data_IF_943800311544
#
_entry.id   IF_943800311544
#
_cell.length_a   1.000
_cell.length_b   1.000
_cell.length_c   1.000
_cell.angle_alpha   90.00
_cell.angle_beta   90.00
_cell.angle_gamma   90.00
#
_symmetry.space_group_name_H-M   'P 1'
#
loop_
_entity.id
_entity.type
_entity.pdbx_description
1 polymer ?
#
# COMPACT_ATOMS: atom_id res chain seq x y z
N UNK A 1 -20.88 -25.18 1.37
CA UNK A 1 -20.42 -24.16 0.05
C UNK A 1 -19.77 -23.33 1.09
N UNK A 2 -18.56 -22.81 0.44
CA UNK A 2 -17.65 -21.99 1.21
C UNK A 2 -17.76 -20.47 1.09
N UNK A 3 -18.37 -20.15 1.65
CA UNK A 3 -19.03 -18.71 2.72
C UNK A 3 -17.48 -17.99 2.28
N UNK A 4 -16.48 -18.44 2.86
CA UNK A 4 -15.15 -17.39 2.06
C UNK A 4 -15.04 -17.28 0.88
N UNK A 5 -15.50 -17.98 -0.28
CA UNK A 5 -15.55 -17.60 -1.33
C UNK A 5 -16.84 -16.57 -2.03
N UNK A 6 -17.72 -17.06 -1.37
CA UNK A 6 -18.66 -15.71 -1.64
C UNK A 6 -18.35 -14.41 -0.76
N UNK A 7 -17.94 -14.44 -0.10
CA UNK A 7 -17.68 -13.09 0.67
C UNK A 7 -15.86 -12.32 -0.27
N UNK A 8 -15.34 -13.03 -0.42
CA UNK A 8 -14.50 -12.95 -2.05
C UNK A 8 -15.33 -12.02 -2.72
N UNK A 9 -16.16 -13.13 -3.98
CA UNK A 9 -16.67 -12.13 -4.95
C UNK A 9 -17.58 -11.15 -4.57
N UNK A 10 -18.31 -11.22 -3.17
CA UNK A 10 -18.77 -10.13 -2.93
C UNK A 10 -17.92 -8.84 -2.98
N UNK A 11 -17.03 -8.75 -2.20
CA UNK A 11 -16.25 -8.02 -1.85
C UNK A 11 -15.64 -7.14 -3.39
N UNK A 12 -15.53 -8.04 -4.35
CA UNK A 12 -14.92 -8.08 -5.38
C UNK A 12 -16.09 -7.24 -6.68
N UNK A 13 -16.96 -7.74 -6.39
CA UNK A 13 -18.50 -7.03 -6.77
C UNK A 13 -18.86 -5.57 -6.70
N UNK A 14 -18.38 -4.95 -4.64
CA UNK A 14 -18.75 -3.85 -4.52
C UNK A 14 -17.44 -3.17 -4.93
N UNK A 15 -16.30 -3.34 -5.22
CA UNK A 15 -15.14 -2.91 -5.37
C UNK A 15 -15.24 -2.30 -7.04
N UNK A 16 -15.31 -3.52 -7.89
CA UNK A 16 -16.09 -2.93 -9.14
C UNK A 16 -17.07 -2.11 -9.12
N UNK A 17 -18.00 -2.05 -8.89
CA UNK A 17 -19.14 -0.68 -8.75
C UNK A 17 -18.52 0.33 -8.22
N UNK A 18 -17.61 0.71 -7.52
CA UNK A 18 -17.29 1.81 -7.06
C UNK A 18 -17.49 2.42 -5.71
N UNK A 19 -18.60 1.11 -4.99
CA UNK A 19 -19.98 1.07 -3.95
C UNK A 19 -17.97 1.35 -2.74
N UNK A 20 -17.32 0.67 -2.85
CA UNK A 20 -16.18 0.89 -1.48
C UNK A 20 -14.89 0.02 -1.70
N UNK A 21 -13.81 1.12 -1.34
CA UNK A 21 -12.44 0.09 -1.38
C UNK A 21 -12.46 -1.38 -1.02
N UNK A 22 -11.29 -2.16 -1.88
CA UNK A 22 -11.65 -3.50 -1.28
C UNK A 22 -11.32 -3.89 -0.04
N UNK A 23 -10.11 -3.23 0.71
CA UNK A 23 -10.42 -3.56 2.28
C UNK A 23 -11.68 -3.30 2.87
N UNK A 24 -12.14 -2.17 2.70
CA UNK A 24 -13.79 -1.71 3.55
C UNK A 24 -14.93 -2.93 2.80
N UNK A 25 -14.88 -3.53 1.50
CA UNK A 25 -15.95 -4.00 0.99
C UNK A 25 -15.56 -5.75 1.73
N UNK A 26 -14.21 -6.21 1.59
CA UNK A 26 -13.97 -7.71 2.08
C UNK A 26 -14.09 -7.36 3.51
N UNK A 27 -13.72 -6.42 4.61
CA UNK A 27 -14.32 -6.97 5.74
C UNK A 27 -15.73 -6.53 5.92
N UNK A 28 -16.37 -5.73 5.46
CA UNK A 28 -17.71 -5.94 5.33
C UNK A 28 -18.71 -7.05 5.30
N UNK A 29 -17.71 -7.89 4.38
CA UNK A 29 -18.53 -9.47 3.42
C UNK A 29 -18.02 -10.49 4.80
N UNK A 30 -16.60 -10.18 4.86
CA UNK A 30 -16.26 -11.29 6.17
C UNK A 30 -16.78 -11.07 7.47
N UNK A 31 -17.26 -9.63 7.84
CA UNK A 31 -18.25 -10.23 9.01
C UNK A 31 -19.68 -10.09 9.26
N UNK A 32 -20.00 -9.60 7.60
CA UNK A 32 -21.42 -10.37 7.47
C UNK A 32 -21.83 -11.81 7.35
N UNK A 33 -20.76 -12.19 6.90
CA UNK A 33 -20.82 -13.89 6.75
C UNK A 33 -20.25 -14.33 7.89
N UNK A 34 -19.82 -13.95 8.80
CA UNK A 34 -19.55 -14.63 10.20
C UNK A 34 -18.31 -15.43 10.08
N UNK A 35 -17.66 -15.69 9.30
CA UNK A 35 -16.48 -15.85 8.88
C UNK A 35 -15.30 -16.05 9.87
N UNK A 36 -14.98 -17.30 10.37
CA UNK A 36 -13.44 -17.74 11.03
C UNK A 36 -12.27 -17.28 10.30
N UNK A 37 -11.40 -17.37 11.40
CA UNK A 37 -9.98 -17.14 10.89
C UNK A 37 -9.44 -17.05 10.00
N UNK A 38 -9.65 -18.36 9.54
CA UNK A 38 -9.31 -19.53 8.39
C UNK A 38 -9.73 -19.39 7.34
N UNK A 39 -10.96 -18.85 7.62
CA UNK A 39 -11.96 -19.03 6.20
C UNK A 39 -11.83 -16.90 6.09
N UNK A 40 -11.96 -16.51 7.15
CA UNK A 40 -11.63 -14.73 6.47
C UNK A 40 -10.07 -14.81 6.11
N UNK A 41 -8.82 -15.56 5.90
CA UNK A 41 -7.98 -15.18 5.62
C UNK A 41 -7.79 -15.83 3.87
N UNK A 42 -8.92 -16.93 3.99
CA UNK A 42 -8.85 -18.02 2.41
C UNK A 42 -9.99 -16.36 1.60
N UNK A 43 -10.42 -15.79 2.43
CA UNK A 43 -11.31 -14.50 1.44
C UNK A 43 -10.57 -14.01 0.86
N UNK A 44 -9.89 -13.40 2.21
CA UNK A 44 -8.83 -12.48 1.61
C UNK A 44 -8.02 -12.48 0.49
N UNK A 45 -7.20 -13.92 0.71
CA UNK A 45 -6.18 -14.08 -0.35
C UNK A 45 -6.61 -14.53 -1.17
N UNK A 46 -8.13 -14.58 -1.84
CA UNK A 46 -8.93 -14.87 -2.97
C UNK A 46 -8.77 -13.31 -3.50
N UNK A 47 -9.69 -12.59 -2.79
CA UNK A 47 -9.68 -11.37 -3.01
C UNK A 47 -8.81 -10.75 -3.64
N UNK A 48 -7.97 -10.53 -3.02
CA UNK A 48 -6.49 -9.30 -2.95
C UNK A 48 -5.46 -10.25 -4.25
N UNK A 49 -5.56 -11.83 -3.84
CA UNK A 49 -4.98 -12.04 -5.49
C UNK A 49 -5.85 -12.25 -6.74
N UNK A 50 -7.02 -11.78 -6.91
CA UNK A 50 -7.49 -12.14 -7.94
C UNK A 50 -7.17 -10.95 -8.67
N UNK A 51 -7.58 -9.47 -7.95
CA UNK A 51 -7.39 -8.09 -7.90
C UNK A 51 -5.74 -8.34 -8.19
N UNK A 52 -4.53 -8.68 -7.86
CA UNK A 52 -3.86 -8.46 -8.00
C UNK A 52 -3.35 -9.19 -9.33
N UNK A 53 -3.78 -10.31 -9.99
CA UNK A 53 -4.02 -10.95 -11.17
C UNK A 53 -4.92 -10.59 -12.06
N UNK A 54 -5.36 -9.78 -12.38
CA UNK A 54 -6.43 -9.18 -13.17
C UNK A 54 -6.55 -9.60 -14.56
N UNK A 55 -5.39 -8.91 -15.49
CA UNK A 55 -5.32 -9.24 -16.38
C UNK A 55 -4.31 -10.49 -17.14
N UNK A 56 -3.54 -10.67 -16.47
CA UNK A 56 -3.04 -12.13 -16.74
C UNK A 56 -4.17 -13.69 -16.27
N UNK A 57 -5.40 -13.18 -15.38
CA UNK A 57 -6.19 -14.52 -15.51
C UNK A 57 -7.39 -14.11 -16.31
N UNK A 58 -7.61 -12.69 -17.22
CA UNK A 58 -8.39 -12.82 -18.15
C UNK A 58 -7.93 -13.54 -19.14
N UNK A 59 -6.05 -13.73 -19.54
CA UNK A 59 -5.37 -13.76 -20.26
C UNK A 59 -5.86 -15.41 -20.26
N UNK A 60 -5.59 -15.99 -19.41
CA UNK A 60 -5.89 -17.50 -18.90
C UNK A 60 -6.96 -18.20 -19.41
N UNK A 61 -7.97 -17.51 -19.12
CA UNK A 61 -9.42 -17.70 -19.04
C UNK A 61 -10.00 -17.55 -20.89
N UNK A 62 -9.39 -16.51 -21.56
CA UNK A 62 -9.67 -16.48 -22.70
C UNK A 62 -9.03 -17.24 -23.54
N UNK A 63 -8.07 -18.41 -22.78
CA UNK A 63 -7.77 -19.27 -24.29
C UNK A 63 -8.47 -20.49 -24.47
N UNK A 64 -9.40 -20.46 -23.36
CA UNK A 64 -10.36 -21.56 -23.39
C UNK A 64 -12.25 -21.01 -23.21
N UNK A 65 -12.54 -19.98 -23.37
CA UNK A 65 -13.95 -18.63 -23.34
C UNK A 65 -13.55 -18.46 -25.03
N UNK A 66 -15.04 -18.94 -25.19
CA UNK A 66 -15.29 -18.21 -26.93
C UNK A 66 -15.75 -17.10 -27.49
N UNK A 67 -16.29 -16.36 -25.74
CA UNK A 67 -16.32 -15.34 -25.62
C UNK A 67 -15.41 -14.22 -25.62
N UNK A 68 -14.46 -13.53 -25.61
CA UNK A 68 -13.84 -12.51 -24.36
C UNK A 68 -14.35 -12.76 -23.18
N UNK A 69 -13.43 -12.79 -21.97
CA UNK A 69 -13.87 -12.67 -20.44
C UNK A 69 -14.36 -11.23 -20.46
N UNK A 70 -13.86 -10.33 -20.90
CA UNK A 70 -14.15 -9.00 -20.48
C UNK A 70 -15.71 -8.74 -20.75
N UNK A 71 -16.34 -9.63 -22.55
CA UNK A 71 -17.19 -9.36 -22.58
C UNK A 71 -18.88 -10.17 -21.87
N UNK A 72 -18.22 -10.94 -21.16
CA UNK A 72 -19.11 -11.74 -19.97
C UNK A 72 -19.97 -10.54 -18.97
N UNK A 73 -21.24 -11.27 -19.10
CA UNK A 73 -21.93 -10.89 -18.07
C UNK A 73 -20.89 -10.49 -16.49
N UNK A 74 -20.92 -9.70 -15.63
CA UNK A 74 -20.26 -8.91 -15.00
C UNK A 74 -19.79 -10.42 -13.31
N UNK A 75 -21.38 -10.74 -13.06
CA UNK A 75 -21.07 -11.90 -12.64
C UNK A 75 -20.50 -12.79 -12.68
N UNK A 76 -20.74 -13.17 -14.08
CA UNK A 76 -20.10 -15.26 -14.27
C UNK A 76 -18.60 -14.18 -14.61
N UNK A 77 -18.02 -13.18 -15.11
CA UNK A 77 -16.30 -12.77 -15.20
C UNK A 77 -15.70 -12.82 -13.76
N UNK A 78 -16.50 -12.00 -13.02
CA UNK A 78 -16.15 -12.45 -11.83
C UNK A 78 -16.11 -13.69 -11.23
N UNK A 79 -16.60 -14.26 -11.28
CA UNK A 79 -16.69 -15.95 -10.59
C UNK A 79 -15.90 -17.02 -11.11
N UNK A 80 -15.29 -16.74 -12.35
CA UNK A 80 -14.58 -17.44 -13.56
C UNK A 80 -12.95 -16.81 -12.80
N UNK A 81 -13.41 -15.34 -12.76
CA UNK A 81 -11.95 -14.90 -12.30
C UNK A 81 -11.32 -15.38 -10.60
N UNK A 82 -12.06 -15.17 -9.67
CA UNK A 82 -11.90 -15.64 -8.65
C UNK A 82 -11.30 -17.38 -8.52
N UNK A 83 -12.08 -17.82 -9.19
CA UNK A 83 -12.11 -19.77 -9.64
C UNK A 83 -10.52 -19.70 -10.39
N UNK A 84 -10.54 -19.28 -11.30
CA UNK A 84 -9.21 -19.31 -12.05
C UNK A 84 -7.91 -18.82 -11.32
N UNK A 85 -7.79 -18.04 -10.10
CA UNK A 85 -7.03 -17.54 -9.29
C UNK A 85 -7.07 -18.80 -8.36
N UNK A 86 -7.59 -19.44 -7.80
CA UNK A 86 -7.76 -20.84 -6.93
C UNK A 86 -6.90 -21.62 -7.56
N UNK A 87 -7.48 -21.90 -9.10
CA UNK A 87 -6.36 -23.01 -10.01
C UNK A 87 -5.42 -23.10 -10.45
N UNK A 88 -4.71 -21.60 -10.27
CA UNK A 88 -3.68 -21.40 -10.65
C UNK A 88 -2.45 -20.89 -9.37
N UNK A 89 -2.70 -20.17 -8.80
CA UNK A 89 -2.22 -19.98 -7.41
C UNK A 89 -2.12 -20.89 -6.19
N UNK A 90 -3.13 -21.31 -6.13
CA UNK A 90 -3.20 -22.65 -4.73
C UNK A 90 -2.64 -24.05 -4.96
N UNK A 91 -1.53 -23.85 -4.22
CA UNK A 91 -1.10 -25.24 -4.22
C UNK A 91 -1.95 -26.32 -2.97
N UNK A 92 -2.04 -25.92 -2.36
CA UNK A 92 -3.01 -26.49 -1.05
C UNK A 92 -4.53 -27.18 -1.39
N UNK A 93 -5.32 -26.31 -2.19
CA UNK A 93 -6.51 -26.32 -2.52
C UNK A 93 -6.48 -27.29 -4.39
N UNK A 94 -7.24 -28.49 -3.93
CA UNK A 94 -7.20 -29.30 -5.13
C UNK A 94 -8.24 -28.53 -6.18
N UNK A 95 -7.51 -28.63 -7.68
CA UNK A 95 -8.12 -27.53 -9.04
C UNK A 95 -9.62 -28.23 -8.95
N UNK A 96 -9.79 -29.40 -8.61
CA UNK A 96 -11.62 -29.93 -8.77
C UNK A 96 -12.31 -29.29 -7.67
N UNK A 97 -11.57 -28.73 -6.59
CA UNK A 97 -12.53 -28.25 -5.89
C UNK A 97 -12.78 -27.16 -6.22
N UNK A 98 -11.85 -25.80 -6.71
CA UNK A 98 -11.99 -24.54 -7.23
C UNK A 98 -13.31 -24.67 -8.16
N UNK A 99 -12.79 -25.51 -9.23
CA UNK A 99 -13.90 -25.90 -10.02
C UNK A 99 -15.68 -25.83 -10.07
N UNK A 100 -15.87 -26.90 -8.73
CA UNK A 100 -16.97 -27.45 -8.05
C UNK A 100 -17.74 -26.59 -7.37
N UNK A 101 -16.95 -25.64 -6.73
CA UNK A 101 -16.93 -24.15 -6.11
C UNK A 101 -17.46 -22.92 -6.84
N UNK A 102 -16.70 -23.36 -7.91
CA UNK A 102 -17.01 -21.78 -8.64
C UNK A 102 -18.07 -22.04 -9.74
N UNK A 103 -18.60 -23.72 -9.89
CA UNK A 103 -19.67 -24.07 -10.53
C UNK A 103 -21.34 -23.71 -9.95
N UNK A 104 -21.11 -24.09 -8.35
CA UNK A 104 -21.80 -23.98 -7.77
C UNK A 104 -22.02 -22.39 -7.13
N UNK A 105 -20.82 -21.69 -6.69
CA UNK A 105 -21.61 -20.15 -6.86
C UNK A 105 -22.26 -19.60 -8.26
N UNK A 106 -21.82 -20.25 -8.97
CA UNK A 106 -22.61 -19.77 -10.47
C UNK A 106 -23.86 -20.49 -10.82
N UNK A 107 -24.05 -21.63 -10.36
CA UNK A 107 -25.64 -21.79 -10.57
C UNK A 107 -26.24 -21.33 -9.30
N UNK A 108 -26.09 -20.23 -8.08
CA UNK A 108 -26.64 -19.45 -7.56
C UNK A 108 -26.61 -18.22 -7.62
N UNK A 109 -25.95 -17.45 -8.58
CA UNK A 109 -25.94 -16.03 -8.80
C UNK A 109 -26.44 -16.00 -10.36
N UNK A 110 -25.64 -16.74 -10.90
CA UNK A 110 -26.60 -17.10 -12.90
C UNK A 110 -26.22 -18.43 -13.41
N UNK A 111 -27.37 -19.00 -12.85
CA UNK A 111 -27.48 -20.59 -13.24
C UNK A 111 -27.47 -20.78 -14.83
N UNK A 112 -28.12 -19.77 -15.65
CA UNK A 112 -27.96 -19.74 -17.03
C UNK A 112 -26.27 -20.14 -17.81
N UNK A 113 -25.64 -19.60 -17.19
CA UNK A 113 -24.08 -19.46 -17.44
C UNK A 113 -23.50 -20.54 -17.03
N UNK A 114 -24.05 -21.53 -15.90
CA UNK A 114 -23.05 -22.67 -15.30
C UNK A 114 -22.59 -23.80 -15.72
N UNK A 115 -23.46 -24.11 -17.06
CA UNK A 115 -22.41 -24.63 -18.52
C UNK A 115 -21.01 -24.15 -18.98
N UNK A 116 -21.13 -22.93 -19.37
CA UNK A 116 -20.39 -21.96 -19.70
C UNK A 116 -19.05 -22.15 -18.79
N UNK A 117 -19.35 -21.54 -17.16
CA UNK A 117 -18.21 -21.94 -16.38
C UNK A 117 -17.70 -23.14 -15.32
N UNK A 118 -18.88 -23.52 -15.86
CA UNK A 118 -17.90 -25.30 -15.28
C UNK A 118 -17.21 -25.92 -17.06
N UNK A 119 -17.52 -25.71 -18.03
CA UNK A 119 -16.37 -26.09 -19.23
C UNK A 119 -15.26 -25.30 -19.41
N UNK A 120 -14.97 -23.97 -19.46
CA UNK A 120 -14.33 -23.03 -19.41
C UNK A 120 -12.86 -23.58 -17.97
N UNK A 121 -13.74 -23.85 -16.36
CA UNK A 121 -12.62 -24.07 -15.53
C UNK A 121 -12.55 -25.28 -15.51
N UNK A 122 -13.22 -26.22 -16.35
CA UNK A 122 -12.79 -28.03 -16.14
C UNK A 122 -11.03 -27.91 -17.56
N UNK A 123 -11.50 -26.85 -18.42
CA UNK A 123 -10.59 -27.11 -19.52
C UNK A 123 -9.33 -26.04 -18.81
N UNK A 124 -9.04 -25.17 -18.11
CA UNK A 124 -8.26 -24.38 -17.10
C UNK A 124 -7.63 -25.22 -16.35
N UNK A 125 -8.29 -26.35 -15.37
CA UNK A 125 -7.79 -26.67 -14.81
C UNK A 125 -6.79 -28.16 -15.29
N UNK A 126 -7.37 -28.88 -16.44
CA UNK A 126 -6.57 -29.77 -17.26
C UNK A 126 -5.45 -29.09 -17.85
N UNK A 127 -5.29 -27.65 -17.78
CA UNK A 127 -4.65 -27.38 -18.32
C UNK A 127 -3.24 -26.69 -17.93
N UNK A 128 -3.54 -25.99 -16.55
CA UNK A 128 -3.00 -25.65 -15.90
C UNK A 128 -1.62 -25.10 -15.37
N UNK A 129 -0.92 -26.36 -15.71
CA UNK A 129 0.53 -26.34 -16.05
C UNK A 129 0.98 -26.12 -17.49
N UNK A 130 0.23 -26.20 -18.12
CA UNK A 130 0.82 -25.61 -19.72
C UNK A 130 0.16 -24.59 -20.32
N UNK A 131 -0.11 -23.53 -19.48
CA UNK A 131 -0.60 -22.22 -20.07
C UNK A 131 0.55 -21.70 -20.64
N UNK A 132 0.36 -21.48 -21.91
CA UNK A 132 1.39 -20.52 -22.91
C UNK A 132 1.56 -19.38 -22.43
N UNK A 133 2.76 -19.02 -22.54
CA UNK A 133 3.37 -17.72 -21.98
C UNK A 133 2.80 -16.36 -22.23
N UNK A 134 2.54 -15.80 -21.95
CA UNK A 134 2.10 -14.08 -22.18
C UNK A 134 3.00 -14.18 -24.06
N UNK A 135 2.30 -13.32 -24.72
CA UNK A 135 3.04 -13.52 -26.47
C UNK A 135 3.42 -11.60 -26.07
N UNK A 136 4.89 -11.32 -27.14
CA UNK A 136 4.89 -9.89 -27.22
C UNK A 136 6.09 -9.93 -26.04
N UNK A 137 6.84 -10.75 -25.88
CA UNK A 137 8.13 -10.51 -24.93
C UNK A 137 8.74 -9.30 -25.18
N UNK A 138 9.24 -8.32 -24.41
CA UNK A 138 10.11 -6.76 -24.73
C UNK A 138 9.05 -5.99 -25.32
N UNK A 139 7.77 -5.80 -24.79
CA UNK A 139 6.45 -4.86 -24.83
C UNK A 139 6.24 -4.50 -23.85
N UNK A 140 5.68 -3.49 -23.99
CA UNK A 140 4.67 -2.96 -22.79
C UNK A 140 3.17 -3.71 -22.51
N UNK A 141 2.74 -3.76 -23.09
CA UNK A 141 1.86 -5.06 -23.77
C UNK A 141 1.83 -6.50 -22.56
N UNK A 142 2.94 -6.82 -22.77
CA UNK A 142 3.71 -7.85 -22.55
C UNK A 142 3.21 -7.88 -20.74
N UNK A 143 4.38 -7.07 -20.76
CA UNK A 143 4.25 -6.59 -18.93
C UNK A 143 2.78 -6.16 -18.28
N UNK A 144 1.88 -5.58 -18.98
CA UNK A 144 0.86 -5.24 -18.84
C UNK A 144 -0.33 -6.56 -18.58
N UNK A 145 0.05 -7.33 -19.38
CA UNK A 145 -0.92 -8.60 -18.75
C UNK A 145 0.21 -9.79 -18.29
N UNK A 146 1.25 -9.52 -18.19
CA UNK A 146 1.99 -11.04 -17.11
C UNK A 146 1.88 -10.34 -15.82
N UNK A 147 2.11 -9.17 -15.43
CA UNK A 147 2.04 -8.75 -14.10
C UNK A 147 0.60 -7.78 -14.03
N UNK A 148 -0.22 -8.06 -14.59
CA UNK A 148 -1.63 -7.34 -14.36
C UNK A 148 -1.35 -5.99 -14.05
N UNK A 149 -0.75 -5.18 -14.91
CA UNK A 149 -1.15 -3.67 -14.56
C UNK A 149 -1.09 -3.22 -15.55
N UNK A 150 -1.84 -1.72 -15.31
CA UNK A 150 -2.40 -0.81 -16.62
C UNK A 150 -2.11 -0.68 -17.30
N UNK A 151 -1.81 -0.70 -18.89
CA UNK A 151 -0.75 -0.71 -19.91
C UNK A 151 -0.87 1.14 -19.46
N UNK A 152 -1.24 2.09 -19.85
CA UNK A 152 -0.43 3.54 -19.39
C UNK A 152 0.13 3.49 -18.00
N UNK A 153 0.21 3.09 -17.20
CA UNK A 153 1.24 2.84 -16.29
C UNK A 153 2.55 1.86 -16.73
N UNK A 154 2.32 1.27 -17.01
CA UNK A 154 3.41 0.10 -17.77
C UNK A 154 4.30 1.39 -18.62
N UNK A 155 3.61 1.89 -19.28
CA UNK A 155 4.26 3.05 -20.53
C UNK A 155 4.78 3.91 -19.52
N UNK A 156 3.78 4.47 -18.79
CA UNK A 156 4.44 5.76 -18.03
C UNK A 156 5.80 5.24 -16.78
N UNK A 157 5.78 4.26 -16.79
CA UNK A 157 7.31 3.52 -16.43
C UNK A 157 8.72 3.42 -16.98
N UNK A 158 8.14 2.99 -18.51
CA UNK A 158 9.06 2.37 -19.54
C UNK A 158 9.47 3.97 -19.88
N UNK A 159 8.79 5.32 -19.94
CA UNK A 159 9.33 6.65 -20.53
C UNK A 159 10.61 7.11 -19.69
N UNK A 160 11.00 6.77 -18.46
CA UNK A 160 11.96 7.01 -17.62
C UNK A 160 12.63 6.13 -17.14
N UNK A 161 12.43 4.44 -17.53
CA UNK A 161 13.56 3.25 -16.81
C UNK A 161 13.35 2.28 -18.25
N UNK A 162 14.07 1.40 -18.38
CA UNK A 162 14.40 0.00 -19.29
C UNK A 162 13.35 -0.87 -19.27
N UNK A 163 13.43 -1.52 -19.56
CA UNK A 163 12.08 -2.55 -19.72
C UNK A 163 12.49 -3.68 -18.65
N UNK A 164 13.98 -4.09 -18.24
CA UNK A 164 13.93 -5.31 -16.91
C UNK A 164 13.69 -4.29 -15.92
N UNK A 165 14.33 -3.08 -15.85
CA UNK A 165 13.90 -2.28 -14.52
C UNK A 165 12.69 -2.28 -14.32
N UNK A 166 11.65 -1.93 -15.38
CA UNK A 166 10.30 -1.76 -15.06
C UNK A 166 9.41 -3.49 -14.71
N UNK A 167 10.07 -4.41 -15.71
CA UNK A 167 9.75 -5.72 -15.47
C UNK A 167 10.12 -6.16 -13.75
N UNK A 168 11.11 -5.90 -13.25
CA UNK A 168 11.45 -6.18 -12.10
C UNK A 168 10.41 -5.66 -10.73
N UNK A 169 10.33 -4.27 -11.01
CA UNK A 169 9.20 -3.20 -10.51
C UNK A 169 8.03 -4.55 -10.35
N UNK A 170 7.01 -4.30 -11.48
CA UNK A 170 5.48 -5.02 -11.32
C UNK A 170 6.19 -6.24 -10.90
N UNK A 171 6.84 -7.10 -11.30
CA UNK A 171 7.00 -8.23 -10.39
C UNK A 171 7.55 -8.03 -8.88
N UNK A 172 7.95 -7.37 -8.11
CA UNK A 172 8.15 -7.31 -6.71
C UNK A 172 6.48 -6.56 -6.36
N UNK A 173 6.07 -5.66 -7.29
CA UNK A 173 4.32 -5.26 -6.71
C UNK A 173 3.72 -6.57 -6.26
N UNK A 174 3.80 -7.74 -7.16
CA UNK A 174 3.22 -8.65 -6.92
C UNK A 174 3.42 -9.89 -6.24
N UNK A 175 4.75 -9.92 -5.47
CA UNK A 175 5.17 -10.45 -4.73
C UNK A 175 4.76 -10.62 -3.07
N UNK A 176 4.77 -11.18 -2.02
CA UNK A 176 4.36 -11.63 -0.84
C UNK A 176 5.24 -10.29 -0.07
N UNK A 177 4.62 -9.64 0.31
CA UNK A 177 4.69 -8.46 1.37
C UNK A 177 5.13 -8.80 3.12
N UNK A 178 5.82 -8.65 3.28
CA UNK A 178 6.11 -9.23 5.22
C UNK A 178 5.24 -7.39 5.81
N UNK A 179 4.96 -8.15 6.79
CA UNK A 179 4.05 -6.45 7.39
C UNK A 179 5.58 -6.30 8.48
N UNK A 180 5.98 -4.91 8.12
CA UNK A 180 7.21 -3.86 8.53
C UNK A 180 6.51 -3.19 10.02
N UNK A 181 7.05 -3.96 11.14
CA UNK A 181 6.66 -3.27 12.46
C UNK A 181 7.89 -2.53 12.86
N UNK A 182 7.85 -1.14 13.43
CA UNK A 182 8.66 -0.30 13.96
C UNK A 182 8.14 -0.29 15.66
N UNK A 183 9.32 -0.57 16.32
CA UNK A 183 9.83 -1.11 17.29
C UNK A 183 9.52 0.53 18.44
N UNK A 184 8.69 0.58 19.82
CA UNK A 184 8.50 1.51 20.41
C UNK A 184 9.37 1.47 21.50
N UNK A 185 10.66 2.31 20.83
CA UNK A 185 12.04 1.71 21.20
C UNK A 185 12.24 2.50 23.07
N UNK A 186 11.30 4.09 23.40
CA UNK A 186 10.97 3.99 24.93
C UNK A 186 10.45 3.07 25.59
N UNK A 187 10.04 2.19 25.14
CA UNK A 187 8.95 1.25 26.01
C UNK A 187 9.98 -0.52 26.05
N UNK A 188 10.42 -1.11 24.87
CA UNK A 188 10.92 -1.70 24.88
C UNK A 188 12.09 -1.85 23.54
N UNK A 189 12.98 -2.94 24.01
CA UNK A 189 14.14 -3.23 22.44
C UNK A 189 13.63 -3.80 21.54
N UNK A 190 14.40 -3.85 20.56
CA UNK A 190 13.75 -4.77 18.99
C UNK A 190 13.74 -6.09 19.44
N UNK A 191 14.79 -6.50 20.31
CA UNK A 191 15.49 -8.05 20.40
C UNK A 191 14.33 -8.38 21.25
N UNK A 192 13.76 -7.89 22.08
CA UNK A 192 12.95 -8.71 23.35
C UNK A 192 11.56 -8.57 22.22
N UNK A 193 11.24 -7.38 21.71
CA UNK A 193 10.12 -7.68 20.96
C UNK A 193 10.27 -8.57 19.57
N UNK A 194 11.20 -8.86 19.05
CA UNK A 194 11.83 -10.13 18.15
C UNK A 194 11.53 -11.55 18.62
N UNK A 195 12.11 -12.06 19.95
CA UNK A 195 11.89 -12.93 20.85
C UNK A 195 10.43 -13.22 21.27
N UNK A 196 10.11 -12.34 21.88
CA UNK A 196 8.04 -12.28 22.00
C UNK A 196 7.68 -13.31 20.88
N UNK A 197 7.43 -12.22 19.44
CA UNK A 197 7.18 -12.29 18.38
C UNK A 197 7.03 -13.89 18.21
N UNK A 198 8.86 -14.03 18.02
CA UNK A 198 8.56 -15.78 17.54
C UNK A 198 8.14 -16.67 18.63
N UNK A 199 8.45 -16.33 19.50
CA UNK A 199 7.54 -17.59 20.70
C UNK A 199 6.22 -17.55 20.27
N UNK A 200 5.64 -16.77 20.03
CA UNK A 200 3.65 -16.94 19.77
C UNK A 200 4.09 -17.65 18.35
N UNK A 201 5.22 -17.81 17.93
CA UNK A 201 4.65 -18.64 16.72
C UNK A 201 4.74 -17.92 15.23
N UNK A 202 5.05 -16.47 15.59
CA UNK A 202 5.42 -15.76 14.45
C UNK A 202 7.09 -16.11 13.31
N UNK A 203 7.76 -15.62 12.23
CA UNK A 203 8.91 -15.95 12.08
C UNK A 203 9.19 -14.51 11.65
N UNK A 204 9.09 -13.84 12.43
CA UNK A 204 10.32 -12.44 12.41
C UNK A 204 11.53 -12.63 11.91
N UNK A 205 11.76 -11.33 11.22
CA UNK A 205 13.36 -11.26 10.36
C UNK A 205 13.60 -9.80 10.74
N UNK A 206 14.57 -9.24 11.54
CA UNK A 206 15.06 -7.89 11.37
C UNK A 206 15.44 -7.45 10.35
N UNK A 207 14.78 -5.69 9.99
CA UNK A 207 15.44 -5.26 9.25
C UNK A 207 16.62 -4.59 8.98
N UNK A 208 16.90 -4.92 7.63
CA UNK A 208 18.63 -4.65 7.26
C UNK A 208 19.24 -3.63 7.35
N UNK A 209 18.37 -2.28 6.98
CA UNK A 209 18.84 -0.67 7.25
C UNK A 209 18.12 -0.49 8.47
N UNK A 210 17.39 -1.07 9.32
CA UNK A 210 16.55 -0.44 10.26
C UNK A 210 16.64 -1.36 11.55
N UNK A 211 17.75 -1.17 12.40
CA UNK A 211 17.74 -2.10 13.79
C UNK A 211 17.00 -2.34 14.35
N UNK A 212 15.75 -0.95 14.48
CA UNK A 212 14.94 -0.91 15.08
C UNK A 212 13.64 -2.03 14.44
N UNK A 213 13.87 -1.96 13.27
CA UNK A 213 12.19 -2.51 12.34
C UNK A 213 12.18 -4.26 12.21
N UNK A 214 11.11 -4.52 12.68
CA UNK A 214 10.84 -5.98 12.42
C UNK A 214 10.18 -6.52 11.53
N UNK A 215 10.72 -7.61 10.31
CA UNK A 215 9.65 -7.87 9.23
C UNK A 215 8.68 -9.38 9.82
N UNK A 216 7.65 -9.29 9.68
CA UNK A 216 7.01 -10.41 9.91
C UNK A 216 6.10 -10.88 8.37
N UNK A 217 6.69 -12.11 7.91
CA UNK A 217 6.10 -12.51 6.84
C UNK A 217 4.53 -12.95 6.82
N UNK A 218 3.79 -12.90 7.96
CA UNK A 218 1.97 -13.33 8.17
C UNK A 218 1.75 -12.77 9.12
N UNK A 219 0.48 -13.22 8.98
CA UNK A 219 -0.48 -13.69 10.54
C UNK A 219 -1.09 -11.86 10.95
N UNK A 220 -1.75 -12.39 12.32
CA UNK A 220 -2.57 -11.01 12.53
C UNK A 220 -1.99 -10.25 14.02
N UNK A 221 -0.23 -9.63 13.59
CA UNK A 221 0.54 -9.20 14.38
C UNK A 221 -0.38 -8.26 15.77
N UNK A 222 -1.36 -7.64 14.71
CA UNK A 222 -2.17 -6.42 15.89
C UNK A 222 -2.93 -7.35 16.62
N UNK A 223 -3.39 -8.25 16.80
CA UNK A 223 -3.89 -9.13 17.71
C UNK A 223 -3.13 -9.38 19.26
N UNK A 224 -1.96 -9.10 19.28
CA UNK A 224 -1.07 -9.53 20.30
C UNK A 224 -0.80 -8.66 21.17
N UNK A 225 -0.40 -9.01 22.41
CA UNK A 225 -0.35 -8.49 23.52
C UNK A 225 0.31 -7.39 23.30
N UNK A 226 1.95 -7.72 22.33
CA UNK A 226 3.06 -6.71 22.44
C UNK A 226 2.23 -5.59 21.63
N UNK A 227 1.38 -5.68 20.82
CA UNK A 227 1.02 -4.61 20.37
C UNK A 227 -0.25 -3.95 21.04
N UNK A 228 -1.19 -4.23 22.01
CA UNK A 228 -2.15 -4.03 22.90
C UNK A 228 -1.24 -3.06 24.04
N UNK A 229 0.15 -3.53 23.96
CA UNK A 229 0.83 -2.70 25.29
C UNK A 229 1.86 -1.63 24.40
N UNK A 230 1.70 -1.34 23.32
CA UNK A 230 2.09 -0.35 22.45
C UNK A 230 3.78 -0.45 22.72
N UNK A 231 3.91 -1.74 22.33
CA UNK A 231 5.78 -1.96 21.99
C UNK A 231 5.96 -2.13 20.73
N UNK A 232 5.32 -1.67 19.16
CA UNK A 232 5.68 -1.41 18.63
C UNK A 232 4.07 -1.04 17.42
N UNK A 233 4.26 -0.14 16.40
CA UNK A 233 3.04 0.40 15.47
C UNK A 233 3.54 -0.11 14.22
N UNK A 234 2.83 -0.48 13.46
CA UNK A 234 2.79 -1.13 11.84
C UNK A 234 3.07 0.31 10.58
N UNK A 235 4.13 0.36 10.10
CA UNK A 235 4.60 1.36 9.37
C UNK A 235 5.63 0.46 7.93
N UNK A 236 5.56 1.06 6.99
CA UNK A 236 6.50 0.43 5.63
C UNK A 236 7.79 1.44 6.13
N UNK A 237 9.39 0.58 6.24
CA UNK A 237 10.58 1.01 6.55
C UNK A 237 10.78 2.63 5.21
N UNK A 238 10.25 2.58 4.11
CA UNK A 238 10.13 3.95 3.48
C UNK A 238 10.08 5.20 4.45
N UNK A 239 8.38 4.64 5.13
CA UNK A 239 7.80 6.20 5.38
C UNK A 239 8.64 6.04 6.91
N UNK A 240 9.34 5.59 7.57
CA UNK A 240 10.43 5.56 8.75
C UNK A 240 11.39 6.06 8.37
N UNK A 241 12.23 5.52 7.27
CA UNK A 241 13.28 6.63 6.70
C UNK A 241 13.05 8.18 6.18
N UNK A 242 11.33 8.29 6.14
CA UNK A 242 11.49 10.06 5.69
C UNK A 242 11.68 10.89 6.66
N UNK A 243 11.13 9.93 8.16
CA UNK A 243 11.11 10.92 9.68
C UNK A 243 12.57 11.13 9.80
N UNK A 244 13.33 9.78 9.97
CA UNK A 244 14.84 9.55 9.91
C UNK A 244 15.77 10.75 9.32
N UNK A 245 14.98 10.80 7.72
CA UNK A 245 16.11 12.00 7.11
C UNK A 245 15.32 13.17 7.28
N UNK A 246 14.02 13.50 8.00
CA UNK A 246 13.59 14.85 8.75
C UNK A 246 14.76 15.07 9.98
N UNK A 247 15.03 13.98 10.84
CA UNK A 247 15.50 14.21 11.88
C UNK A 247 15.59 14.73 13.29
N UNK A 248 14.09 14.92 13.13
CA UNK A 248 13.46 15.69 14.45
C UNK A 248 14.23 15.31 15.60
N UNK A 249 14.85 16.23 16.66
CA UNK A 249 15.31 16.44 17.63
C UNK A 249 14.63 15.91 19.29
N UNK A 250 15.08 15.84 19.85
CA UNK A 250 14.13 15.59 21.36
C UNK A 250 14.43 17.41 22.03
N UNK A 251 13.30 17.79 22.21
CA UNK A 251 12.90 19.30 22.34
C UNK A 251 12.12 19.69 21.32
N UNK A 252 12.38 19.34 20.05
CA UNK A 252 11.96 20.27 18.64
C UNK A 252 10.09 20.41 18.80
N UNK A 253 9.87 21.32 17.89
CA UNK A 253 8.47 21.34 17.64
C UNK A 253 8.27 20.54 16.54
N UNK A 254 7.13 19.66 15.71
CA UNK A 254 7.09 19.22 15.05
C UNK A 254 5.65 19.18 14.13
N UNK A 255 5.52 19.86 13.14
CA UNK A 255 3.91 19.51 12.39
C UNK A 255 3.46 18.20 11.18
N UNK A 256 2.87 17.89 11.17
CA UNK A 256 2.76 16.33 11.10
C UNK A 256 1.32 17.45 9.92
N UNK A 257 1.44 17.53 8.94
CA UNK A 257 0.57 18.43 8.21
C UNK A 257 -0.41 17.50 7.58
N UNK A 258 -0.42 15.87 6.93
CA UNK A 258 -1.05 15.26 6.53
C UNK A 258 -0.96 13.52 7.16
N UNK A 259 -1.27 13.38 8.43
CA UNK A 259 -0.63 12.54 9.32
C UNK A 259 -1.40 11.41 9.56
N UNK A 260 -2.77 11.51 9.13
CA UNK A 260 -3.35 10.05 9.58
C UNK A 260 -3.18 8.70 7.93
N UNK A 261 -2.74 8.09 9.10
CA UNK A 261 -3.18 7.37 10.43
C UNK A 261 -2.23 7.48 11.40
N UNK A 262 -1.16 8.52 11.43
CA UNK A 262 -0.28 8.86 12.57
C UNK A 262 1.64 8.15 12.35
N UNK A 263 1.29 7.24 11.43
CA UNK A 263 2.76 6.36 11.76
C UNK A 263 3.54 7.51 11.44
N UNK A 264 3.71 8.56 10.76
CA UNK A 264 4.82 9.29 11.03
C UNK A 264 5.15 9.98 12.36
N UNK A 265 3.73 10.61 12.75
CA UNK A 265 3.74 11.31 13.86
C UNK A 265 4.47 10.54 15.46
N UNK A 266 3.86 8.86 15.27
CA UNK A 266 4.96 8.22 16.34
C UNK A 266 6.35 7.84 16.21
N UNK A 267 6.77 7.78 14.50
CA UNK A 267 8.24 7.64 14.31
C UNK A 267 8.92 8.89 14.65
N UNK A 268 8.22 10.26 14.80
CA UNK A 268 8.88 11.53 15.61
C UNK A 268 9.16 11.16 16.90
N UNK A 269 7.94 10.64 17.55
CA UNK A 269 8.14 10.64 18.67
C UNK A 269 8.96 9.73 19.64
N UNK A 270 9.30 8.99 18.95
CA UNK A 270 10.37 7.97 18.62
C UNK A 270 11.56 8.20 18.84
N UNK A 271 11.78 9.19 17.70
CA UNK A 271 12.83 9.52 17.41
C UNK A 271 13.46 10.76 18.40
N UNK A 272 11.97 11.32 19.16
CA UNK A 272 12.61 12.68 20.10
C UNK A 272 12.41 12.30 21.01
N UNK A 273 12.35 10.87 22.01
CA UNK A 273 12.30 10.43 23.40
C UNK A 273 11.12 10.92 23.81
N UNK A 274 10.34 11.05 23.00
CA UNK A 274 8.82 11.35 23.60
C UNK A 274 9.08 12.72 24.43
N UNK A 275 10.04 13.76 23.62
CA UNK A 275 10.03 15.06 24.47
C UNK A 275 10.39 15.74 22.71
N UNK A 276 9.61 17.36 23.59
CA UNK A 276 8.89 18.42 22.66
C UNK A 276 7.83 18.67 22.26
N UNK A 277 6.86 18.58 21.16
CA UNK A 277 5.65 18.89 20.37
C UNK A 277 5.40 17.96 19.39
N UNK A 278 4.89 17.63 19.23
CA UNK A 278 4.07 17.64 17.72
C UNK A 278 2.75 17.53 17.61
N UNK A 279 2.32 18.58 16.44
CA UNK A 279 1.07 18.32 15.87
C UNK A 279 0.77 17.63 14.49
N UNK A 280 0.02 16.97 14.70
CA UNK A 280 -0.72 16.07 13.76
C UNK A 280 -2.17 16.37 13.26
N UNK A 281 -1.98 16.82 11.80
CA UNK A 281 -3.20 17.20 11.61
C UNK A 281 -3.37 16.86 10.21
N UNK A 282 -5.12 16.51 10.18
CA UNK A 282 -5.72 15.79 9.02
C UNK A 282 -6.72 17.28 8.90
N UNK A 283 -6.99 16.70 7.27
CA UNK A 283 -8.25 17.68 7.03
C UNK A 283 -9.52 16.94 7.65
N UNK A 284 -9.37 15.35 8.03
CA UNK A 284 -10.61 14.93 8.04
C UNK A 284 -10.53 14.52 9.86
N UNK A 285 -11.07 15.58 10.84
CA UNK A 285 -11.48 15.25 12.32
C UNK A 285 -11.75 13.31 12.51
N UNK A 286 -12.52 12.47 11.94
CA UNK A 286 -12.57 11.02 11.85
C UNK A 286 -11.55 10.33 12.25
N UNK A 287 -10.36 10.86 11.27
CA UNK A 287 -9.30 9.90 10.91
C UNK A 287 -8.20 10.32 11.84
N UNK A 288 -8.20 11.69 12.83
CA UNK A 288 -7.44 11.96 14.01
C UNK A 288 -7.92 11.06 15.44
N UNK A 289 -8.64 10.31 15.52
CA UNK A 289 -9.60 9.18 16.17
C UNK A 289 -8.34 8.05 16.42
N UNK A 290 -8.14 7.68 15.00
CA UNK A 290 -6.72 7.32 14.88
C UNK A 290 -5.46 6.63 15.33
N UNK A 291 -5.22 8.65 15.07
CA UNK A 291 -3.97 8.85 15.92
C UNK A 291 -3.81 9.07 17.43
N UNK A 292 -4.35 9.30 18.19
CA UNK A 292 -5.35 9.29 19.26
C UNK A 292 -4.98 8.07 20.12
N UNK A 293 -6.07 7.14 19.79
CA UNK A 293 -6.33 5.91 20.18
C UNK A 293 -4.22 5.50 20.07
N UNK A 294 -4.04 5.44 18.88
CA UNK A 294 -2.17 4.79 18.62
C UNK A 294 -1.36 5.43 19.77
N UNK A 295 -1.18 6.74 19.80
CA UNK A 295 -0.66 7.92 20.62
C UNK A 295 -1.13 7.50 22.35
N UNK A 296 -1.77 7.02 22.78
CA UNK A 296 -2.62 6.97 23.94
C UNK A 296 -1.97 5.10 24.23
N UNK A 297 -2.01 4.50 23.28
CA UNK A 297 -1.81 3.05 23.24
C UNK A 297 -0.04 3.10 23.88
N UNK A 298 0.61 4.09 22.64
CA UNK A 298 2.39 3.92 22.76
C UNK A 298 2.71 4.62 23.94
N UNK A 299 1.98 5.28 24.74
CA UNK A 299 2.13 6.43 25.92
C UNK A 299 2.94 7.62 25.23
N UNK A 300 2.71 8.30 24.18
CA UNK A 300 3.63 9.00 23.39
C UNK A 300 2.08 10.27 24.23
N UNK A 301 2.96 11.17 24.88
CA UNK A 301 2.13 12.51 25.38
C UNK A 301 2.42 13.46 24.92
N UNK A 302 3.46 14.13 23.28
CA UNK A 302 3.96 15.35 22.81
C UNK A 302 3.22 14.64 21.64
N UNK A 303 1.69 14.15 21.59
CA UNK A 303 1.24 14.66 20.42
C UNK A 303 0.22 14.95 20.25
N UNK A 304 -0.12 16.25 19.88
CA UNK A 304 -1.58 16.94 19.42
C UNK A 304 -2.36 16.41 18.37
N UNK A 305 -3.35 16.54 18.48
CA UNK A 305 -4.30 16.95 17.02
C UNK A 305 -4.69 17.82 16.88
N UNK A 306 -4.96 17.61 15.47
CA UNK A 306 -6.21 19.27 15.20
C UNK A 306 -6.49 18.78 13.48
N UNK A 307 -8.13 19.31 13.18
CA UNK A 307 -8.35 18.84 11.88
C UNK A 307 -7.89 20.52 11.09
N UNK A 308 -6.85 20.52 10.49
CA UNK A 308 -6.39 21.08 9.67
C UNK A 308 -6.49 21.04 8.47
N UNK A 309 -6.58 22.18 7.08
CA UNK A 309 -6.40 22.13 6.27
C UNK A 309 -5.07 22.20 5.67
N UNK A 310 -4.40 21.37 5.35
CA UNK A 310 -2.52 21.36 5.39
C UNK A 310 -2.38 22.86 4.64
N UNK A 311 -2.75 23.29 3.78
CA UNK A 311 -2.72 24.43 2.31
C UNK A 311 -2.86 26.16 3.40
N UNK A 312 -3.61 25.56 5.02
CA UNK A 312 -3.59 27.15 5.47
C UNK A 312 -3.22 26.99 6.70
N UNK A 313 -2.58 26.21 7.11
CA UNK A 313 -1.79 25.49 8.12
C UNK A 313 -0.84 26.90 9.03
N UNK A 314 -0.70 26.99 9.82
CA UNK A 314 -0.50 28.22 10.48
C UNK A 314 0.88 27.61 11.61
N UNK A 315 1.44 28.46 12.26
CA UNK A 315 2.40 28.29 13.62
C UNK A 315 4.02 28.31 13.24
N UNK A 316 4.65 27.89 13.74
CA UNK A 316 6.56 27.75 13.49
C UNK A 316 6.99 26.60 13.84
N UNK A 317 7.12 25.49 12.88
CA UNK A 317 8.07 24.51 13.30
C UNK A 317 9.26 24.13 13.13
N UNK A 318 9.81 23.76 14.01
CA UNK A 318 11.68 22.87 13.77
C UNK A 318 11.52 22.13 12.62
N UNK A 319 10.36 21.15 12.29
CA UNK A 319 10.06 20.13 11.21
C UNK A 319 9.03 20.08 11.03
N UNK A 320 8.75 20.34 9.71
CA UNK A 320 7.66 20.02 8.69
C UNK A 320 7.43 18.60 7.88
N UNK A 321 6.25 17.88 8.32
CA UNK A 321 6.10 17.02 7.54
C UNK A 321 5.51 16.82 6.63
N UNK A 322 5.62 16.94 5.34
CA UNK A 322 4.63 17.00 4.29
C UNK A 322 4.51 15.78 3.75
N UNK A 323 3.53 14.64 4.16
CA UNK A 323 3.21 13.07 3.62
C UNK A 323 2.21 13.69 2.90
N UNK A 324 2.34 13.94 1.77
CA UNK A 324 0.56 14.92 0.92
C UNK A 324 0.01 13.63 0.29
N UNK A 325 -1.30 13.90 0.00
CA UNK A 325 -2.09 12.75 -0.76
C UNK A 325 -1.58 12.57 -1.79
N UNK A 326 -1.49 11.74 -2.55
CA UNK A 326 -1.22 10.98 -3.39
C UNK A 326 -1.73 9.88 -4.78
N UNK A 327 -1.24 9.78 -5.82
CA UNK A 327 -1.78 8.45 -6.56
C UNK A 327 -2.04 7.44 -5.67
N UNK A 328 -0.47 6.93 -4.51
CA UNK A 328 -0.59 5.81 -4.12
C UNK A 328 -0.14 4.38 -4.98
N UNK A 329 0.68 5.12 -6.33
CA UNK A 329 0.80 4.11 -6.90
C UNK A 329 2.01 3.08 -6.70
N UNK A 330 2.74 3.68 -5.36
CA UNK A 330 4.32 2.87 -4.90
C UNK A 330 3.63 1.80 -3.47
N UNK A 331 2.57 1.95 -3.50
CA UNK A 331 1.94 0.53 -2.70
C UNK A 331 1.10 -0.39 -2.99
N UNK A 332 1.39 -0.24 -3.86
CA UNK A 332 0.24 -1.28 -5.20
C UNK A 332 0.43 -2.90 -4.65
N UNK A 333 1.59 -3.31 -4.14
CA UNK A 333 1.91 -4.80 -3.75
C UNK A 333 0.83 -4.71 -2.34
N UNK A 334 0.55 -3.76 -1.36
CA UNK A 334 -0.29 -4.26 0.33
C UNK A 334 -1.62 -3.56 -0.53
N UNK A 335 -2.08 -2.87 -1.64
CA UNK A 335 -3.25 -2.25 -2.26
C UNK A 335 -3.22 -2.49 -3.26
N UNK A 336 -3.57 -3.61 -3.98
CA UNK A 336 -3.86 -3.94 -5.51
C UNK A 336 -4.40 -3.39 -6.39
N UNK A 337 -5.40 -2.79 -5.62
CA UNK A 337 -6.85 -1.93 -6.51
C UNK A 337 -6.02 -0.92 -7.04
N UNK A 338 -5.04 -0.19 -6.26
CA UNK A 338 -4.48 1.33 -6.51
C UNK A 338 -4.25 1.18 -7.70
N UNK A 339 -3.84 0.20 -8.29
CA UNK A 339 -3.12 -0.14 -9.81
C UNK A 339 -4.12 0.54 -10.95
N UNK A 340 -5.58 0.12 -10.86
CA UNK A 340 -6.61 0.37 -11.36
C UNK A 340 -7.32 1.77 -11.44
N UNK A 341 -6.80 2.70 -10.82
CA UNK A 341 -7.29 4.37 -10.34
C UNK A 341 -7.16 4.07 -12.46
N UNK A 342 -8.25 5.66 -12.17
CA UNK A 342 -8.36 6.13 -13.54
C UNK A 342 -6.87 7.22 -13.90
N UNK A 343 -6.07 7.43 -14.66
CA UNK A 343 -5.31 8.45 -14.97
C UNK A 343 -5.86 9.90 -15.17
N UNK A 344 -6.84 9.75 -15.66
CA UNK A 344 -7.45 11.29 -15.30
C UNK A 344 -7.79 11.82 -13.97
N UNK A 345 -8.24 11.13 -13.10
CA UNK A 345 -8.66 11.11 -11.69
C UNK A 345 -7.05 11.23 -10.92
N UNK A 346 -5.76 11.45 -11.22
CA UNK A 346 -4.68 11.89 -11.02
C UNK A 346 -4.26 12.98 -11.34
N UNK A 347 -4.65 13.50 -12.50
CA UNK A 347 -3.97 14.70 -13.22
C UNK A 347 -3.69 16.26 -12.31
N UNK A 348 -4.85 16.56 -11.53
CA UNK A 348 -4.82 17.18 -10.37
C UNK A 348 -3.98 17.22 -9.06
N UNK A 349 -3.50 16.03 -9.02
CA UNK A 349 -2.56 15.69 -7.57
C UNK A 349 -1.13 16.55 -7.72
N UNK A 350 -0.27 16.75 -8.38
CA UNK A 350 0.57 17.57 -8.50
C UNK A 350 0.29 19.09 -8.23
N UNK A 351 -0.62 19.83 -8.40
CA UNK A 351 -1.40 20.83 -8.32
C UNK A 351 -1.45 21.05 -6.76
N UNK A 352 -2.29 20.21 -6.56
CA UNK A 352 -2.65 20.33 -4.98
C UNK A 352 -1.54 20.24 -4.02
N UNK A 353 -0.50 19.24 -4.51
CA UNK A 353 0.55 18.85 -3.57
C UNK A 353 1.59 19.87 -3.84
N UNK A 354 1.31 21.08 -4.61
CA UNK A 354 2.30 22.19 -4.67
C UNK A 354 1.26 23.20 -3.91
N UNK A 355 0.35 23.55 -3.59
CA UNK A 355 -0.16 23.80 -2.49
C UNK A 355 -0.70 23.79 -1.30
N UNK A 356 0.13 22.77 -0.99
CA UNK A 356 -0.01 21.74 0.11
C UNK A 356 1.89 22.70 1.01
N UNK A 357 2.85 22.21 0.01
CA UNK A 357 3.64 22.80 0.28
C UNK A 357 4.03 24.41 0.17
N UNK A 358 3.29 25.22 -0.40
CA UNK A 358 3.42 26.57 -0.54
C UNK A 358 2.50 27.03 0.88
N UNK A 359 1.30 26.38 1.14
CA UNK A 359 0.68 26.89 2.48
C UNK A 359 1.55 26.18 4.06
N UNK A 360 2.62 25.30 3.52
CA UNK A 360 3.54 24.76 4.69
C UNK A 360 4.65 25.46 5.04
N UNK A 361 5.45 25.97 3.82
CA UNK A 361 6.36 26.95 3.92
C UNK A 361 6.65 28.20 4.81
N UNK A 362 5.51 29.04 5.26
CA UNK A 362 5.85 29.82 6.45
C UNK A 362 5.52 28.83 7.61
N UNK A 363 5.25 27.92 7.46
CA UNK A 363 5.12 27.16 9.01
C UNK A 363 6.50 26.77 9.46
N UNK A 364 7.91 26.96 8.31
CA UNK A 364 8.92 26.06 8.82
C UNK A 364 9.76 27.49 9.24
N UNK A 365 10.29 27.36 10.69
CA UNK A 365 10.59 28.44 11.04
C UNK A 365 12.83 28.13 10.16
N UNK A 366 13.37 30.04 10.26
CA UNK A 366 14.55 29.48 9.80
C UNK A 366 15.47 28.57 10.38
N UNK A 367 16.43 28.01 8.98
CA UNK A 367 17.00 26.94 9.53
C UNK A 367 16.13 25.54 9.88
N UNK A 368 14.58 25.27 9.72
CA UNK A 368 14.03 24.67 9.76
C UNK A 368 13.74 23.26 8.75
N UNK A 369 13.31 22.57 8.45
CA UNK A 369 12.94 21.39 8.00
C UNK A 369 11.70 21.04 7.61
N UNK A 370 11.99 20.98 5.96
CA UNK A 370 9.98 20.54 5.35
C UNK A 370 10.68 19.49 4.79
N UNK A 371 9.89 18.68 5.15
CA UNK A 371 10.01 17.02 4.41
C UNK A 371 8.77 16.67 3.42
N UNK A 372 8.93 16.71 2.27
CA UNK A 372 7.95 16.11 1.43
C UNK A 372 8.14 14.77 1.17
N UNK A 373 6.92 14.32 1.23
CA UNK A 373 6.98 12.68 1.12
C UNK A 373 5.73 12.35 0.45
N UNK A 374 6.02 11.25 -0.60
CA UNK A 374 4.70 10.64 -1.27
C UNK A 374 4.82 8.98 -1.13
N UNK A 375 3.39 8.33 -1.52
CA UNK A 375 3.94 6.85 -1.43
C UNK A 375 3.65 6.79 -3.23
N UNK A 376 3.96 7.17 -3.80
CA UNK A 376 4.15 6.66 -5.34
C UNK A 376 5.56 6.87 -6.24
N UNK A 377 5.38 6.49 -7.21
CA UNK A 377 6.46 6.56 -8.27
C UNK A 377 6.77 7.18 -9.29
N UNK A 378 5.79 8.40 -9.64
CA UNK A 378 5.38 9.11 -10.75
C UNK A 378 6.35 10.32 -10.46
N UNK A 379 7.19 10.57 -11.28
CA UNK A 379 7.89 11.89 -11.27
C UNK A 379 7.30 12.98 -11.18
N UNK A 380 6.08 13.18 -11.93
CA UNK A 380 4.98 14.05 -11.49
C UNK A 380 4.58 14.83 -10.33
N UNK A 381 4.68 13.45 -9.48
CA UNK A 381 4.09 13.86 -7.99
C UNK A 381 5.37 13.85 -7.36
N UNK A 382 6.18 13.63 -7.33
CA UNK A 382 7.71 13.77 -7.00
C UNK A 382 8.78 14.73 -7.16
N UNK A 383 9.84 14.59 -8.07
CA UNK A 383 10.84 15.69 -8.33
C UNK A 383 10.36 16.97 -9.07
N UNK A 384 9.12 16.68 -9.84
CA UNK A 384 8.22 17.74 -10.50
C UNK A 384 7.96 18.76 -9.50
N UNK A 385 7.05 18.23 -8.63
CA UNK A 385 6.53 19.03 -7.31
C UNK A 385 8.04 19.81 -6.82
N UNK A 386 8.60 19.02 -6.31
CA UNK A 386 9.44 19.52 -5.70
C UNK A 386 10.41 20.80 -6.82
N UNK A 387 10.94 20.32 -7.58
CA UNK A 387 11.63 21.51 -8.53
C UNK A 387 10.51 22.70 -8.52
N UNK A 388 9.51 22.27 -8.53
CA UNK A 388 8.80 23.52 -9.24
C UNK A 388 8.66 24.88 -7.62
N UNK A 389 8.43 23.92 -6.65
CA UNK A 389 8.82 24.52 -5.39
C UNK A 389 9.49 25.28 -5.03
N UNK A 390 11.01 24.68 -5.08
CA UNK A 390 12.23 25.24 -5.36
C UNK A 390 12.61 26.33 -6.16
N UNK A 391 11.72 26.10 -7.33
CA UNK A 391 11.71 27.73 -8.46
C UNK A 391 11.07 28.41 -7.68
N UNK A 392 9.81 28.82 -7.20
CA UNK A 392 9.18 29.41 -6.47
C UNK A 392 9.58 29.96 -5.17
N UNK A 393 10.28 29.37 -4.63
CA UNK A 393 11.20 29.27 -2.92
C UNK A 393 12.50 29.46 -2.64
N UNK A 394 13.06 30.64 -3.28
CA UNK A 394 14.48 30.67 -3.16
C UNK A 394 15.39 30.63 -1.83
N UNK A 395 14.66 30.48 -0.93
CA UNK A 395 14.46 30.06 0.55
C UNK A 395 14.92 29.07 1.16
N UNK A 396 14.42 27.80 -0.15
CA UNK A 396 14.75 26.66 0.73
C UNK A 396 15.76 25.97 -0.81
N UNK A 397 16.50 24.70 0.08
CA UNK A 397 17.17 24.18 -0.59
C UNK A 397 17.16 22.68 -0.19
N UNK A 398 17.55 21.75 -1.29
CA UNK A 398 17.38 20.02 -1.06
C UNK A 398 18.79 20.07 0.08
N UNK A 399 18.54 19.47 1.08
CA UNK A 399 19.74 18.45 2.04
C UNK A 399 20.12 17.19 1.81
N UNK A 400 21.13 16.83 1.75
CA UNK A 400 21.15 15.70 1.64
C UNK A 400 21.61 14.99 2.67
N UNK A 401 21.17 13.27 2.77
CA UNK A 401 20.97 12.57 3.89
C UNK A 401 21.46 10.98 3.78
N UNK A 402 21.48 10.53 4.71
CA UNK A 402 22.13 8.97 4.57
C UNK A 402 20.70 8.50 3.83
N UNK A 403 19.88 8.79 3.76
CA UNK A 403 18.31 8.19 3.15
C UNK A 403 18.35 8.78 1.65
N UNK A 404 18.38 10.09 1.59
CA UNK A 404 18.67 10.60 0.13
C UNK A 404 19.75 11.29 -0.05
N UNK A 405 20.89 10.58 -0.35
CA UNK A 405 22.34 11.16 -0.79
C UNK A 405 22.34 12.86 -1.65
N UNK A 406 21.44 12.50 -2.51
CA UNK A 406 21.44 13.60 -3.74
C UNK A 406 20.41 14.65 -2.97
N UNK A 407 19.54 14.79 -1.80
CA UNK A 407 18.51 15.48 -1.27
C UNK A 407 17.32 14.75 -1.37
N UNK A 408 16.80 14.27 -2.92
CA UNK A 408 15.97 13.71 -2.55
C UNK A 408 15.79 11.94 -2.77
N UNK A 409 14.63 10.84 -3.33
CA UNK A 409 15.25 9.95 -3.86
C UNK A 409 13.80 9.19 -3.78
N UNK A 410 13.86 8.32 -5.11
CA UNK A 410 12.41 7.19 -5.01
C UNK A 410 13.44 5.63 -4.35
N UNK A 411 11.76 5.01 -3.56
CA UNK A 411 12.44 4.27 -3.13
C UNK A 411 11.36 2.78 -4.13
N UNK A 412 12.44 2.01 -4.40
CA UNK A 412 11.69 0.69 -5.19
C UNK A 412 11.64 0.27 -4.27
N UNK A 413 10.62 -1.17 -4.93
CA UNK A 413 10.23 -2.36 -3.68
C UNK A 413 11.19 -3.43 -4.66
N UNK A 414 11.60 -3.58 -5.67
CA UNK A 414 12.88 -4.67 -6.07
C UNK A 414 13.93 -4.25 -5.74
N UNK A 415 14.40 -2.74 -5.44
CA UNK A 415 15.52 -2.87 -5.17
C UNK A 415 16.33 -1.98 -3.17
N UNK A 416 14.84 -1.86 -2.81
CA UNK A 416 14.62 -1.13 -1.23
C UNK A 416 14.04 -2.28 -0.91
N UNK A 417 13.44 -3.40 -1.46
CA UNK A 417 12.62 -4.24 -0.09
C UNK A 417 11.29 -3.55 0.61
N UNK A 418 11.17 -2.33 0.16
CA UNK A 418 10.20 -1.12 0.68
C UNK A 418 8.93 -0.64 -0.23
N UNK A 419 8.07 0.12 0.46
CA UNK A 419 6.82 0.20 -0.46
C UNK A 419 7.62 0.97 -1.82
N UNK A 420 6.82 1.61 -3.06
CA UNK A 420 7.83 2.35 -3.61
C UNK A 420 7.21 3.58 -2.96
N UNK A 421 7.89 4.50 -2.35
CA UNK A 421 7.78 5.72 -1.63
C UNK A 421 9.11 7.01 -2.20
N UNK A 422 8.80 8.22 -1.95
CA UNK A 422 9.66 9.45 -2.24
C UNK A 422 9.65 10.01 -1.32
N UNK A 423 11.27 10.69 -0.98
CA UNK A 423 11.62 11.19 -0.17
C UNK A 423 12.57 12.97 -0.37
N UNK A 424 12.00 14.11 -0.54
CA UNK A 424 13.05 15.34 0.00
C UNK A 424 12.98 15.90 1.19
N UNK A 425 14.02 15.99 1.31
CA UNK A 425 14.29 17.02 2.63
C UNK A 425 14.97 18.46 1.90
N UNK A 426 14.01 19.56 2.57
CA UNK A 426 14.05 20.54 2.24
C UNK A 426 14.62 21.27 3.50
N UNK A 427 15.79 22.25 3.31
CA UNK A 427 16.17 23.19 4.90
C UNK A 427 15.81 24.66 4.31
N UNK A 428 14.90 25.05 5.32
CA UNK A 428 15.06 26.83 4.95
C UNK A 428 16.07 27.38 5.22
N UNK A 429 16.75 28.03 4.39
CA UNK A 429 17.83 29.23 4.63
C UNK A 429 17.20 30.47 5.08
N UNK A 430 18.06 31.61 6.08
CA UNK A 430 17.08 32.48 6.96
C UNK A 430 16.55 33.60 5.91
#
# INVERSE_FOLDING_TARGET
>A
MGLAREAALNALQRWRTGAAWSDAALNAAIDRAGLDRRDAALASRICYGTLQNLAYLDYCLDLWCRTPVRKLEPAVRDILRISAYQILFFSQIPRRAAVSEGVALCKQRCPRASGLVNAVLRRLSENASAIPPVPGEGTAEHLSVRYSHPLWLVNRLLETHDYDFVEAALAANNAETPVCLQTNQPRVDASLLFVRLEAQGFAPVMHDKLPDAILVPGGNVTATEEFRRGWFYVQDAAAKMAVLAADPKPGMSVLDACAAPGGKSFAAAVQMENRGSILACDLHEKKLRRIREGAERMGFSIIDTEACDARKASGSFDVVLADVPCSGLGVIRKKPEIRYKDPESLRDLPGIQREILEGLAPCVCPGGVLLYSTCTVLPEENDGVVSAFLGDHPEFGVEPTNWTPDGTRTFWPHLDGTDGFFIAKLRKTV
#
